data_IF_488615974269
#
_entry.id   IF_488615974269
#
_cell.length_a   1.000
_cell.length_b   1.000
_cell.length_c   1.000
_cell.angle_alpha   90.00
_cell.angle_beta   90.00
_cell.angle_gamma   90.00
#
_symmetry.space_group_name_H-M   'P 1'
#
loop_
_entity.id
_entity.type
_entity.pdbx_description
1 polymer ?
#
# COMPACT_ATOMS: atom_id res chain seq x y z
N UNK A 1 97.84 45.13 -60.02
CA UNK A 1 96.93 43.66 -60.36
C UNK A 1 95.24 44.52 -59.77
N UNK A 2 94.86 44.92 -60.72
CA UNK A 2 93.73 45.73 -60.81
C UNK A 2 92.50 44.54 -60.56
N UNK A 3 91.65 44.63 -59.90
CA UNK A 3 90.06 43.65 -59.33
C UNK A 3 89.24 44.53 -60.13
N UNK A 4 88.77 44.07 -61.11
CA UNK A 4 87.49 44.72 -61.56
C UNK A 4 86.20 44.76 -61.29
N UNK A 5 85.30 45.53 -60.11
CA UNK A 5 84.30 45.45 -59.61
C UNK A 5 83.05 45.10 -60.65
N UNK A 6 82.09 44.31 -60.57
CA UNK A 6 80.59 44.31 -61.61
C UNK A 6 79.97 45.53 -61.17
N UNK A 7 79.20 45.76 -62.38
CA UNK A 7 78.39 46.88 -62.10
C UNK A 7 77.31 46.26 -61.15
N UNK A 8 76.56 47.16 -60.82
CA UNK A 8 75.27 47.15 -59.90
C UNK A 8 74.07 47.24 -60.76
N UNK A 9 73.14 46.29 -60.96
CA UNK A 9 72.14 46.56 -62.33
C UNK A 9 70.86 47.75 -61.46
N UNK A 10 70.83 48.67 -61.65
CA UNK A 10 69.65 49.59 -61.20
C UNK A 10 68.20 48.58 -61.11
N UNK A 11 67.33 48.82 -59.72
CA UNK A 11 65.64 48.58 -60.09
C UNK A 11 65.20 49.11 -60.99
N UNK A 12 64.97 48.31 -61.70
CA UNK A 12 63.35 48.12 -62.61
C UNK A 12 62.17 49.60 -61.74
N UNK A 13 61.61 50.72 -62.31
CA UNK A 13 60.54 51.01 -61.65
C UNK A 13 59.49 50.27 -61.06
N UNK A 14 59.06 49.80 -59.74
CA UNK A 14 57.37 48.94 -59.87
C UNK A 14 56.83 49.63 -60.73
N UNK A 15 56.41 49.04 -61.50
CA UNK A 15 54.93 49.61 -62.55
C UNK A 15 53.77 48.97 -61.55
N UNK A 16 53.25 49.92 -60.94
CA UNK A 16 51.53 49.90 -60.16
C UNK A 16 50.78 49.47 -61.35
N UNK A 17 50.48 48.42 -61.05
CA UNK A 17 49.32 48.05 -62.44
C UNK A 17 47.85 49.36 -61.84
N UNK A 18 47.55 49.66 -62.72
CA UNK A 18 45.99 50.39 -63.15
C UNK A 18 44.94 49.43 -62.24
N UNK A 19 44.67 50.59 -61.49
CA UNK A 19 43.91 50.30 -59.66
C UNK A 19 42.27 49.30 -60.89
N UNK A 20 41.83 49.74 -61.77
CA UNK A 20 41.16 49.29 -62.64
C UNK A 20 41.14 47.41 -62.76
N UNK A 21 42.20 46.79 -62.42
CA UNK A 21 42.13 45.11 -62.73
C UNK A 21 42.30 45.05 -61.21
N UNK A 22 42.34 45.20 -60.02
CA UNK A 22 42.29 44.86 -58.63
C UNK A 22 40.78 44.41 -58.42
N UNK A 23 40.52 43.04 -58.94
CA UNK A 23 39.43 42.46 -58.43
C UNK A 23 39.01 42.34 -57.75
N UNK A 24 37.66 42.60 -56.85
CA UNK A 24 37.46 43.25 -55.49
C UNK A 24 37.43 41.89 -54.72
N UNK A 25 38.50 42.24 -53.48
CA UNK A 25 38.52 41.18 -52.53
C UNK A 25 37.18 40.96 -52.09
N UNK A 26 36.70 39.64 -52.08
CA UNK A 26 35.70 39.26 -50.84
C UNK A 26 35.69 39.94 -49.84
N UNK A 27 34.99 40.24 -49.38
CA UNK A 27 35.30 40.99 -47.66
C UNK A 27 34.33 39.85 -46.88
N UNK A 28 36.01 39.78 -46.28
CA UNK A 28 35.37 38.58 -44.90
C UNK A 28 34.55 39.10 -44.21
N UNK A 29 33.89 40.18 -44.37
CA UNK A 29 32.59 40.33 -43.59
C UNK A 29 30.87 39.39 -44.08
N UNK A 30 31.89 39.06 -45.27
CA UNK A 30 30.42 38.28 -46.44
C UNK A 30 30.85 36.85 -45.47
N UNK A 31 31.36 36.28 -44.98
CA UNK A 31 31.81 34.62 -44.66
C UNK A 31 31.08 34.78 -43.77
N UNK A 32 31.48 35.75 -42.50
CA UNK A 32 31.41 35.97 -41.28
C UNK A 32 29.61 36.00 -41.00
N UNK A 33 29.01 36.45 -42.26
CA UNK A 33 27.54 36.45 -41.96
C UNK A 33 27.02 35.18 -42.46
N UNK A 34 27.85 34.16 -43.59
CA UNK A 34 27.14 32.89 -44.05
C UNK A 34 27.60 31.94 -42.58
N UNK A 35 28.20 31.89 -41.94
CA UNK A 35 28.44 31.58 -40.97
C UNK A 35 27.81 31.55 -39.72
N UNK A 36 27.55 32.93 -39.37
CA UNK A 36 26.15 33.41 -38.27
C UNK A 36 24.92 33.03 -38.61
N UNK A 37 24.57 32.92 -39.96
CA UNK A 37 23.31 32.52 -40.83
C UNK A 37 23.26 30.80 -40.25
N UNK A 38 24.66 30.26 -40.76
CA UNK A 38 24.64 28.79 -40.22
C UNK A 38 24.26 28.33 -38.99
N UNK A 39 24.79 28.96 -37.91
CA UNK A 39 25.07 29.04 -36.49
C UNK A 39 23.56 29.39 -36.32
N UNK A 40 22.34 30.36 -36.65
CA UNK A 40 21.04 30.28 -36.21
C UNK A 40 20.12 29.29 -36.98
N UNK A 41 20.49 29.00 -37.93
CA UNK A 41 19.51 27.64 -38.41
C UNK A 41 19.87 26.88 -37.38
N UNK A 42 20.80 26.17 -36.86
CA UNK A 42 21.42 24.84 -36.45
C UNK A 42 20.94 25.09 -35.15
N UNK A 43 20.70 26.31 -33.93
CA UNK A 43 20.16 27.24 -32.96
C UNK A 43 19.05 26.70 -33.02
N UNK A 44 17.77 27.61 -34.07
CA UNK A 44 16.71 27.35 -34.54
C UNK A 44 16.17 25.73 -34.25
N UNK A 45 16.81 25.26 -35.15
CA UNK A 45 16.63 23.43 -35.47
C UNK A 45 16.71 22.74 -33.73
N UNK A 46 17.62 23.21 -33.68
CA UNK A 46 17.82 22.39 -32.27
C UNK A 46 16.69 22.85 -30.95
N UNK A 47 16.63 23.98 -31.37
CA UNK A 47 15.90 24.22 -29.95
C UNK A 47 14.02 24.14 -30.69
N UNK A 48 13.87 23.86 -31.87
CA UNK A 48 12.13 23.36 -32.12
C UNK A 48 12.51 22.06 -31.83
N UNK A 49 13.73 21.19 -32.08
CA UNK A 49 13.56 19.66 -31.75
C UNK A 49 13.15 19.77 -30.24
N UNK A 50 14.26 20.00 -29.46
CA UNK A 50 14.33 20.43 -28.34
C UNK A 50 12.60 20.60 -27.61
N UNK A 51 11.89 21.28 -28.18
CA UNK A 51 10.55 22.09 -27.99
C UNK A 51 9.51 21.35 -28.31
N UNK A 52 9.98 20.36 -29.27
CA UNK A 52 8.49 19.33 -29.89
C UNK A 52 8.76 17.86 -29.07
N UNK A 53 10.43 17.92 -28.74
CA UNK A 53 10.38 16.37 -27.79
C UNK A 53 9.85 16.99 -26.42
N UNK A 54 9.76 18.46 -25.32
CA UNK A 54 9.52 18.49 -24.53
C UNK A 54 7.83 18.13 -24.77
N UNK A 55 7.18 19.02 -25.67
CA UNK A 55 5.83 18.68 -25.87
C UNK A 55 5.13 17.18 -25.77
N UNK A 56 5.84 16.77 -26.70
CA UNK A 56 5.64 15.10 -26.82
C UNK A 56 5.74 14.35 -25.25
N UNK A 57 6.89 14.51 -24.70
CA UNK A 57 6.92 13.87 -23.45
C UNK A 57 6.09 14.89 -22.48
N UNK A 58 5.59 15.77 -22.36
CA UNK A 58 3.89 16.54 -21.61
C UNK A 58 3.39 15.91 -22.36
N UNK A 59 2.63 15.67 -23.52
CA UNK A 59 1.72 15.04 -24.02
C UNK A 59 1.51 13.46 -23.94
N UNK A 60 2.85 12.70 -23.60
CA UNK A 60 2.72 11.68 -22.83
C UNK A 60 2.59 10.96 -21.54
N UNK A 61 2.87 11.99 -20.74
CA UNK A 61 2.77 12.43 -19.45
C UNK A 61 1.32 12.52 -19.08
N UNK A 62 0.82 13.24 -20.02
CA UNK A 62 -1.07 13.46 -20.23
C UNK A 62 -1.35 12.18 -20.73
N UNK A 63 -0.89 11.71 -21.27
CA UNK A 63 -1.80 10.64 -22.21
C UNK A 63 -1.93 9.32 -21.17
N UNK A 64 -0.46 8.71 -20.71
CA UNK A 64 -0.66 8.07 -19.20
C UNK A 64 -1.14 8.51 -18.43
N UNK A 65 -2.08 9.02 -18.07
CA UNK A 65 -2.82 9.28 -17.29
C UNK A 65 -2.18 9.60 -15.38
N UNK A 66 -1.22 10.15 -15.64
CA UNK A 66 -0.40 10.76 -14.60
C UNK A 66 0.67 9.75 -13.84
N UNK A 67 1.08 8.36 -14.60
CA UNK A 67 1.66 7.36 -14.28
C UNK A 67 3.21 8.18 -13.95
N UNK A 68 3.64 9.65 -15.08
CA UNK A 68 4.55 10.24 -14.84
C UNK A 68 4.87 11.15 -14.21
N UNK A 69 3.49 11.73 -13.94
CA UNK A 69 3.01 12.77 -12.97
C UNK A 69 2.57 12.32 -11.78
N UNK A 70 3.86 12.39 -10.13
CA UNK A 70 3.21 11.89 -9.02
C UNK A 70 1.99 12.18 -8.63
N UNK A 71 0.87 11.10 -8.97
CA UNK A 71 -0.47 11.39 -8.56
C UNK A 71 -0.99 10.52 -9.11
N UNK A 72 -2.15 9.34 -8.51
CA UNK A 72 -2.79 8.09 -8.81
C UNK A 72 -3.09 8.42 -10.40
N UNK A 73 -3.41 7.35 -10.58
CA UNK A 73 -4.57 7.11 -12.06
C UNK A 73 -5.92 7.24 -11.95
N UNK A 74 -6.31 8.02 -12.82
CA UNK A 74 -7.92 8.43 -12.77
C UNK A 74 -8.92 7.09 -12.35
N UNK A 75 -8.43 5.57 -12.63
CA UNK A 75 -8.84 4.43 -12.76
C UNK A 75 -8.72 3.98 -11.09
N UNK A 76 -7.36 4.56 -10.25
CA UNK A 76 -7.18 4.57 -8.80
C UNK A 76 -8.41 5.10 -7.74
N UNK A 77 -8.60 6.14 -8.28
CA UNK A 77 -9.55 7.51 -7.59
C UNK A 77 -10.35 7.37 -7.89
N UNK A 78 -11.10 6.70 -9.05
CA UNK A 78 -12.40 6.05 -9.13
C UNK A 78 -13.28 4.98 -7.89
N UNK A 79 -11.97 4.19 -7.96
CA UNK A 79 -12.37 2.81 -7.79
C UNK A 79 -11.79 3.11 -5.97
N UNK A 80 -11.35 4.04 -5.33
CA UNK A 80 -11.29 4.69 -3.96
C UNK A 80 -12.63 5.36 -3.63
N UNK A 81 -13.16 6.11 -4.16
CA UNK A 81 -14.60 6.67 -4.21
C UNK A 81 -15.43 5.30 -4.29
N UNK A 82 -15.26 4.69 -4.77
CA UNK A 82 -16.74 3.90 -4.99
C UNK A 82 -16.27 2.45 -3.67
N UNK A 83 -15.16 2.15 -3.69
CA UNK A 83 -14.81 1.49 -2.21
C UNK A 83 -15.37 1.89 -0.84
N UNK A 84 -15.01 3.65 -0.69
CA UNK A 84 -15.18 4.21 0.50
C UNK A 84 -17.23 3.76 0.07
N UNK A 85 -17.81 4.09 -0.85
CA UNK A 85 -19.31 3.92 -1.00
C UNK A 85 -19.84 2.59 -0.92
N UNK A 86 -18.96 1.52 -1.50
CA UNK A 86 -19.33 0.35 -0.61
C UNK A 86 -19.44 -0.40 0.64
N UNK A 87 -18.40 0.12 0.86
CA UNK A 87 -18.63 -0.16 2.79
C UNK A 87 -19.35 0.96 3.64
N UNK A 88 -19.82 1.61 2.82
CA UNK A 88 -21.08 3.12 3.54
C UNK A 88 -19.83 3.39 4.55
N UNK A 89 -18.54 4.23 4.29
CA UNK A 89 -17.56 4.66 4.87
C UNK A 89 -18.53 6.13 5.12
N UNK A 90 -18.53 6.34 6.66
CA UNK A 90 -18.99 7.56 7.18
C UNK A 90 -18.19 8.84 6.80
N UNK A 91 -19.30 10.02 6.21
CA UNK A 91 -18.32 11.27 5.83
C UNK A 91 -18.60 12.37 7.03
N UNK A 92 -18.97 11.88 8.03
CA UNK A 92 -18.59 12.71 9.25
C UNK A 92 -17.18 12.66 9.88
N UNK A 93 -16.75 13.00 10.85
CA UNK A 93 -16.00 14.09 11.71
C UNK A 93 -14.56 12.64 12.09
N UNK A 94 -15.59 11.43 12.40
CA UNK A 94 -14.81 10.07 12.77
C UNK A 94 -13.53 9.98 12.30
N UNK A 95 -12.14 9.86 12.47
CA UNK A 95 -10.72 9.75 11.66
C UNK A 95 -10.05 8.56 12.35
N UNK A 96 -10.41 7.73 13.64
CA UNK A 96 -10.12 7.50 14.35
C UNK A 96 -8.81 7.76 15.49
N UNK A 97 -9.53 9.15 15.84
CA UNK A 97 -8.79 10.17 16.58
C UNK A 97 -8.82 9.83 18.21
N UNK A 98 -7.49 9.34 18.33
CA UNK A 98 -7.45 8.47 20.43
C UNK A 98 -6.92 6.96 19.99
N UNK A 99 -7.25 6.24 18.87
CA UNK A 99 -6.90 4.93 19.06
C UNK A 99 -5.50 4.59 18.41
N UNK A 100 -5.08 3.49 18.99
CA UNK A 100 -3.66 3.22 18.74
C UNK A 100 -3.75 1.71 17.16
N UNK A 101 -3.45 1.47 16.16
CA UNK A 101 -3.40 1.00 15.80
C UNK A 101 -2.11 0.37 15.23
N UNK A 102 -1.77 -1.04 15.56
CA UNK A 102 -0.52 -1.84 15.09
C UNK A 102 -0.72 -2.32 14.04
N UNK A 103 0.08 -2.16 12.56
CA UNK A 103 0.27 -2.96 11.03
C UNK A 103 1.58 -3.97 11.60
N UNK A 104 1.14 -5.19 11.67
CA UNK A 104 2.22 -6.37 11.32
C UNK A 104 2.76 -6.73 9.73
N UNK A 105 3.80 -6.30 9.35
CA UNK A 105 3.44 -6.43 7.75
C UNK A 105 5.21 -6.27 7.64
N UNK A 106 5.67 -5.43 6.14
CA UNK A 106 7.36 -5.98 5.82
C UNK A 106 7.64 -4.40 5.68
N UNK A 107 6.63 -3.90 6.56
CA UNK A 107 7.17 -2.49 7.10
C UNK A 107 6.46 -1.02 6.53
N UNK A 108 7.37 0.02 6.46
CA UNK A 108 6.28 1.36 6.04
C UNK A 108 7.63 1.96 5.48
N UNK A 109 7.09 3.06 4.17
CA UNK A 109 7.86 3.82 3.75
C UNK A 109 7.07 5.15 4.15
N UNK A 110 7.43 5.80 5.09
CA UNK A 110 7.24 7.20 5.71
C UNK A 110 7.38 7.93 4.51
N UNK A 111 8.20 8.25 3.94
CA UNK A 111 8.66 9.16 2.55
C UNK A 111 7.38 9.71 1.65
N UNK A 112 6.87 8.40 1.41
CA UNK A 112 5.45 8.33 0.57
C UNK A 112 4.41 9.83 0.93
N UNK A 113 4.20 10.72 0.21
CA UNK A 113 3.42 12.02 0.13
C UNK A 113 1.92 11.66 0.77
N UNK A 114 1.51 10.72 0.55
CA UNK A 114 0.10 10.46 1.44
C UNK A 114 0.55 9.93 2.75
N UNK A 115 1.31 9.84 3.43
CA UNK A 115 1.92 9.70 4.84
C UNK A 115 2.28 10.72 4.99
N UNK A 116 2.67 11.76 4.73
CA UNK A 116 3.85 12.89 5.60
C UNK A 116 2.38 13.25 6.49
N UNK A 117 1.60 13.27 6.62
CA UNK A 117 0.67 13.70 7.91
C UNK A 117 0.32 12.61 8.61
N UNK A 118 0.74 11.01 8.56
CA UNK A 118 0.77 9.97 9.31
C UNK A 118 1.30 9.93 10.77
N UNK A 119 0.53 9.94 11.98
CA UNK A 119 0.68 9.85 13.23
C UNK A 119 1.80 8.40 13.18
N UNK A 120 2.87 8.68 13.56
CA UNK A 120 3.72 7.77 14.10
C UNK A 120 4.03 7.40 15.36
N UNK A 121 3.23 6.52 16.11
CA UNK A 121 3.59 6.28 17.25
C UNK A 121 4.68 5.41 17.81
N UNK A 122 4.97 4.52 16.90
CA UNK A 122 6.03 3.47 17.04
C UNK A 122 6.68 2.69 15.84
N UNK A 123 7.76 2.58 15.73
CA UNK A 123 8.91 1.38 14.99
C UNK A 123 9.17 0.26 15.38
N UNK A 124 9.17 -1.16 15.05
CA UNK A 124 10.37 -2.35 15.36
C UNK A 124 10.84 -3.12 14.15
N UNK A 125 11.62 -3.27 14.19
CA UNK A 125 12.02 -4.04 12.76
C UNK A 125 12.50 -5.28 13.84
N UNK A 126 11.64 -6.67 13.25
CA UNK A 126 12.28 -7.88 13.87
C UNK A 126 13.36 -8.66 12.84
N UNK A 127 13.11 -8.65 11.35
CA UNK A 127 13.87 -8.90 10.95
C UNK A 127 15.50 -8.22 10.22
N UNK A 128 15.96 -6.99 10.74
CA UNK A 128 17.05 -6.61 10.40
C UNK A 128 17.17 -5.74 11.91
N UNK A 129 16.45 -5.40 12.62
CA UNK A 129 16.95 -4.64 13.77
C UNK A 129 17.34 -3.32 13.46
N UNK A 130 16.81 -2.46 12.17
CA UNK A 130 17.14 -1.17 11.96
C UNK A 130 16.39 -0.46 12.83
N UNK A 131 16.56 0.77 13.17
CA UNK A 131 16.00 1.86 14.39
C UNK A 131 15.33 2.75 13.44
N UNK A 132 15.24 2.87 12.05
CA UNK A 132 14.34 3.90 11.08
C UNK A 132 13.65 3.32 10.50
N UNK A 133 12.05 3.26 10.18
CA UNK A 133 11.11 2.72 9.21
C UNK A 133 11.95 2.84 8.05
N UNK A 134 11.42 1.55 7.29
CA UNK A 134 11.45 1.31 5.92
C UNK A 134 10.77 0.08 5.51
N UNK A 135 10.60 0.06 4.14
CA UNK A 135 10.07 -1.17 3.42
C UNK A 135 10.85 -1.51 2.53
N UNK A 136 10.88 -2.84 2.18
CA UNK A 136 11.97 -2.96 1.07
C UNK A 136 10.81 -4.19 0.75
N UNK A 137 9.67 -4.78 0.88
CA UNK A 137 8.85 -5.12 -0.42
C UNK A 137 7.83 -4.31 -0.68
N UNK A 138 6.87 -3.32 0.24
CA UNK A 138 6.01 -2.59 -0.43
C UNK A 138 4.67 -2.73 0.43
N UNK A 139 4.16 -3.77 0.99
CA UNK A 139 3.12 -4.46 0.86
C UNK A 139 2.37 -3.69 2.52
N UNK A 140 3.53 -3.69 3.40
CA UNK A 140 3.44 -2.65 4.52
C UNK A 140 3.13 -1.42 4.53
N UNK A 141 3.73 -0.93 3.50
CA UNK A 141 3.38 0.82 3.09
C UNK A 141 1.67 1.18 2.10
N UNK A 142 1.55 0.13 1.20
CA UNK A 142 0.32 -0.62 0.97
C UNK A 142 -0.73 -0.54 1.76
N UNK A 143 -0.76 -1.74 2.98
CA UNK A 143 -1.90 -1.18 3.93
C UNK A 143 -1.55 -0.04 5.03
N UNK A 144 -0.78 1.21 5.15
CA UNK A 144 -0.37 1.77 5.95
C UNK A 144 -1.29 2.61 5.16
N UNK A 145 -1.39 2.69 3.52
CA UNK A 145 -1.81 3.60 2.48
C UNK A 145 -3.70 3.83 3.31
N UNK A 146 -3.73 2.01 3.36
CA UNK A 146 -5.61 1.76 3.47
C UNK A 146 -5.92 2.15 4.60
N UNK A 147 -5.12 2.46 5.83
CA UNK A 147 -5.20 2.40 6.88
C UNK A 147 -5.39 4.81 7.18
N UNK A 148 -4.33 4.81 6.93
CA UNK A 148 -3.94 6.25 7.05
C UNK A 148 -3.35 7.35 6.35
N UNK A 149 -3.48 7.01 5.48
CA UNK A 149 -3.58 8.15 4.16
C UNK A 149 -4.11 9.13 3.49
N UNK A 150 -3.43 10.59 3.99
CA UNK A 150 -4.22 11.77 3.70
C UNK A 150 -3.62 12.95 2.54
N UNK A 151 -3.79 12.31 1.66
CA UNK A 151 -2.95 12.72 0.22
C UNK A 151 -4.04 12.50 -0.56
N UNK A 152 -3.60 12.11 -1.75
CA UNK A 152 -4.58 11.76 -2.55
C UNK A 152 -5.61 10.60 -2.67
N UNK A 153 -4.79 9.73 -2.38
CA UNK A 153 -5.98 8.73 -1.27
C UNK A 153 -6.23 9.00 0.07
N UNK A 154 -7.47 8.88 0.58
CA UNK A 154 -7.80 9.16 1.95
C UNK A 154 -7.88 7.51 2.57
N UNK A 155 -7.22 7.26 4.11
CA UNK A 155 -7.44 6.01 4.80
C UNK A 155 -8.27 5.89 5.65
N UNK A 156 -8.77 5.13 6.04
CA UNK A 156 -10.72 4.73 7.07
C UNK A 156 -10.16 5.06 7.89
N UNK A 157 -9.09 5.46 8.34
CA UNK A 157 -8.97 5.93 9.51
C UNK A 157 -7.53 6.91 10.00
N UNK A 158 -7.59 7.73 9.65
CA UNK A 158 -6.64 8.67 8.81
C UNK A 158 -5.82 9.36 10.19
N UNK A 159 -6.46 9.53 11.12
CA UNK A 159 -5.81 9.93 12.54
C UNK A 159 -5.72 9.57 13.40
N UNK A 160 -5.54 8.23 13.52
CA UNK A 160 -5.08 7.17 14.29
C UNK A 160 -3.58 7.02 14.64
N UNK A 161 -3.02 6.69 15.61
CA UNK A 161 -1.83 6.73 16.26
C UNK A 161 -1.13 5.35 15.90
N UNK A 162 -0.50 4.98 14.84
CA UNK A 162 0.05 4.19 13.86
C UNK A 162 1.57 3.65 14.20
N UNK A 163 1.43 2.35 14.88
CA UNK A 163 2.63 1.11 15.21
C UNK A 163 2.66 0.02 14.41
N UNK A 164 4.27 0.55 13.51
CA UNK A 164 4.39 -0.62 12.69
C UNK A 164 5.62 -1.24 13.01
N UNK A 165 4.75 -2.72 12.89
CA UNK A 165 5.72 -3.90 13.24
C UNK A 165 6.32 -4.36 12.39
N UNK A 166 7.59 -4.49 11.47
CA UNK A 166 8.16 -5.13 10.46
C UNK A 166 8.37 -6.93 11.06
N UNK A 167 7.54 -7.64 10.76
CA UNK A 167 7.96 -8.93 10.91
C UNK A 167 7.93 -9.48 10.05
N UNK A 168 7.52 -9.12 8.42
CA UNK A 168 7.91 -9.44 6.85
C UNK A 168 9.53 -8.95 6.08
N UNK A 169 10.03 -9.93 5.95
CA UNK A 169 11.34 -9.83 4.95
C UNK A 169 10.70 -9.26 3.64
N UNK A 170 11.95 -9.08 2.68
CA UNK A 170 11.89 -8.02 1.39
C UNK A 170 11.49 -9.44 0.16
N UNK A 171 11.06 -10.40 0.69
CA UNK A 171 10.43 -11.73 -0.35
C UNK A 171 8.76 -11.56 0.37
N UNK A 172 8.06 -10.57 1.21
CA UNK A 172 7.22 -10.90 1.85
C UNK A 172 7.17 -11.90 2.60
N UNK A 173 7.88 -12.47 3.29
CA UNK A 173 7.46 -13.82 4.53
C UNK A 173 7.99 -13.23 5.44
N UNK A 174 7.82 -14.26 6.78
CA UNK A 174 7.66 -13.87 8.19
C UNK A 174 7.81 -15.74 8.65
N UNK A 175 8.52 -15.53 9.66
CA UNK A 175 8.56 -16.85 10.61
C UNK A 175 7.28 -16.54 11.53
N UNK A 176 6.45 -17.68 11.57
CA UNK A 176 5.24 -17.28 12.45
C UNK A 176 5.82 -17.39 14.07
N UNK A 177 6.81 -17.66 14.50
CA UNK A 177 7.48 -16.97 16.02
C UNK A 177 7.71 -15.64 16.35
N UNK A 178 8.34 -14.91 15.05
CA UNK A 178 8.83 -13.44 14.91
C UNK A 178 7.28 -12.93 14.80
N UNK A 179 5.61 -13.04 14.02
CA UNK A 179 4.98 -12.42 13.72
C UNK A 179 4.01 -12.26 15.42
N UNK A 180 4.11 -13.68 16.04
CA UNK A 180 3.98 -13.86 17.89
C UNK A 180 4.99 -12.62 18.29
N UNK A 181 5.96 -12.53 18.38
CA UNK A 181 6.96 -11.55 18.95
C UNK A 181 5.96 -10.28 18.74
N UNK A 182 5.76 -9.65 17.76
CA UNK A 182 5.72 -8.68 17.07
C UNK A 182 4.24 -8.21 17.30
N UNK A 183 3.55 -9.09 17.50
CA UNK A 183 1.86 -8.75 18.29
C UNK A 183 2.04 -8.53 19.75
N UNK A 184 3.00 -9.48 20.51
CA UNK A 184 3.32 -8.86 21.52
C UNK A 184 3.89 -7.77 21.67
N UNK A 185 4.28 -7.11 20.57
CA UNK A 185 5.25 -5.71 21.09
C UNK A 185 4.24 -4.89 20.63
N UNK A 186 3.21 -5.09 19.75
CA UNK A 186 1.96 -4.25 19.58
C UNK A 186 1.24 -3.84 21.03
N UNK A 187 0.83 -5.03 21.49
CA UNK A 187 -0.03 -4.77 22.60
C UNK A 187 1.57 -4.53 24.42
N UNK A 188 2.20 -4.44 24.00
CA UNK A 188 3.37 -3.94 25.23
C UNK A 188 3.26 -2.34 24.98
N UNK A 189 3.27 -2.17 23.43
CA UNK A 189 3.05 -0.97 23.06
C UNK A 189 1.64 -0.10 22.87
N UNK A 190 0.99 -0.55 23.36
CA UNK A 190 -0.39 0.18 23.78
C UNK A 190 -1.43 0.18 22.43
N UNK A 191 -1.11 -1.32 21.23
CA UNK A 191 -2.30 -0.81 20.63
C UNK A 191 -3.53 -1.17 20.71
N UNK A 192 -4.70 -0.77 20.30
CA UNK A 192 -6.00 -1.29 20.35
C UNK A 192 -6.16 -2.12 19.70
N UNK A 193 -5.97 -2.02 18.64
CA UNK A 193 -6.04 -2.92 17.36
C UNK A 193 -4.82 -3.08 16.91
N UNK A 194 -4.73 -4.70 16.26
CA UNK A 194 -3.79 -5.20 15.59
C UNK A 194 -4.42 -5.99 14.22
N UNK A 195 -3.68 -5.26 13.41
CA UNK A 195 -4.02 -5.68 11.92
C UNK A 195 -2.73 -6.70 11.17
N UNK A 196 -3.24 -7.71 11.11
CA UNK A 196 -2.65 -8.90 10.83
C UNK A 196 -3.07 -9.28 9.04
N UNK A 197 -2.52 -8.13 7.92
CA UNK A 197 -2.09 -8.38 6.70
C UNK A 197 -1.34 -9.16 6.16
N UNK A 198 -1.78 -10.71 6.64
CA UNK A 198 -0.81 -12.12 6.43
C UNK A 198 -1.33 -13.02 6.90
N UNK A 199 -1.08 -14.42 6.42
CA UNK A 199 -0.96 -15.46 6.92
C UNK A 199 -0.72 -16.76 6.27
N UNK A 200 -0.72 -17.85 7.18
CA UNK A 200 0.42 -18.85 6.46
C UNK A 200 -0.72 -20.17 6.07
N UNK A 201 -0.76 -20.93 5.64
CA UNK A 201 -1.14 -22.48 5.56
C UNK A 201 -1.52 -22.38 6.82
N UNK A 202 -2.62 -23.28 7.62
CA UNK A 202 -2.97 -23.67 8.43
C UNK A 202 -2.28 -25.00 9.09
N UNK A 203 -1.00 -24.95 10.27
CA UNK A 203 -0.36 -26.14 10.78
C UNK A 203 -1.37 -27.70 10.34
N UNK A 204 -0.71 -28.36 9.79
CA UNK A 204 -1.05 -29.85 9.85
C UNK A 204 -1.53 -30.46 10.73
N UNK A 205 -1.17 -30.30 11.81
CA UNK A 205 -1.05 -30.84 13.31
C UNK A 205 -1.31 -29.87 14.15
N UNK A 206 -2.41 -29.69 15.47
CA UNK A 206 -2.79 -28.70 16.68
C UNK A 206 -1.63 -28.79 17.77
N UNK A 207 -0.81 -30.38 17.81
CA UNK A 207 0.48 -30.12 18.32
C UNK A 207 1.62 -30.22 17.93
N UNK A 208 2.36 -29.15 17.97
CA UNK A 208 3.82 -29.39 18.14
C UNK A 208 4.50 -30.23 18.76
N UNK A 209 4.92 -31.60 18.44
CA UNK A 209 5.63 -31.99 19.20
C UNK A 209 7.16 -31.98 19.18
N UNK A 210 7.60 -30.93 19.58
CA UNK A 210 8.83 -30.34 19.93
C UNK A 210 8.58 -29.30 20.66
N UNK A 211 9.27 -28.59 21.73
CA UNK A 211 9.29 -27.45 22.36
C UNK A 211 9.51 -26.60 21.23
N UNK A 212 8.28 -25.65 20.47
CA UNK A 212 8.45 -24.89 18.85
C UNK A 212 7.93 -23.51 19.97
N UNK A 213 8.38 -22.70 19.41
CA UNK A 213 8.11 -20.92 19.63
C UNK A 213 6.81 -20.89 19.47
N UNK A 214 6.51 -19.67 20.46
CA UNK A 214 4.64 -19.69 20.45
C UNK A 214 4.53 -19.34 18.89
N UNK A 215 3.11 -19.35 18.86
CA UNK A 215 2.83 -18.89 17.65
C UNK A 215 2.17 -17.80 17.30
N UNK A 216 1.58 -17.20 16.60
CA UNK A 216 0.70 -16.04 16.37
C UNK A 216 -0.49 -15.97 16.46
N UNK A 217 -0.77 -17.27 16.56
CA UNK A 217 -2.47 -17.84 17.30
C UNK A 217 -2.49 -17.48 18.28
N UNK A 218 -1.07 -18.16 19.23
CA UNK A 218 -1.01 -17.89 20.77
C UNK A 218 -1.08 -16.61 21.25
N UNK A 219 -0.14 -16.13 20.54
CA UNK A 219 0.21 -14.13 20.76
C UNK A 219 -1.35 -13.94 19.99
N UNK A 220 -2.08 -13.52 19.48
CA UNK A 220 -3.28 -13.45 19.42
C UNK A 220 -4.41 -13.47 20.06
N UNK A 221 -4.07 -14.63 20.64
CA UNK A 221 -5.52 -15.25 22.13
C UNK A 221 -5.00 -14.10 23.04
N UNK A 222 -3.91 -14.46 23.64
CA UNK A 222 -3.37 -13.26 24.33
C UNK A 222 -4.05 -12.43 24.58
N UNK A 223 -3.42 -11.32 22.99
CA UNK A 223 -3.63 -10.34 22.92
C UNK A 223 -5.35 -9.73 23.23
N UNK A 224 -6.11 -10.50 22.63
CA UNK A 224 -8.01 -10.46 22.47
C UNK A 224 -8.28 -10.89 24.08
N UNK A 225 -7.53 -11.82 25.16
CA UNK A 225 -7.48 -12.02 26.64
C UNK A 225 -7.42 -10.40 27.71
N UNK A 226 -6.49 -9.88 26.88
CA UNK A 226 -5.88 -8.23 27.50
C UNK A 226 -6.74 -7.41 26.53
N UNK A 227 -7.79 -7.57 25.84
CA UNK A 227 -8.81 -6.56 25.23
C UNK A 227 -8.67 -6.12 24.16
N UNK A 228 -7.14 -6.63 23.05
CA UNK A 228 -6.76 -6.08 21.69
C UNK A 228 -7.65 -6.81 20.87
N UNK A 229 -7.95 -5.85 19.78
CA UNK A 229 -8.81 -6.59 18.54
C UNK A 229 -8.01 -7.00 17.73
N UNK A 230 -8.06 -8.37 17.24
CA UNK A 230 -7.33 -8.64 16.22
C UNK A 230 -7.98 -8.84 14.84
N UNK A 231 -7.23 -8.11 14.34
CA UNK A 231 -8.00 -8.72 12.83
C UNK A 231 -6.99 -9.15 11.58
N UNK A 232 -7.32 -10.13 11.24
CA UNK A 232 -6.75 -11.26 10.12
C UNK A 232 -7.12 -11.24 9.00
N UNK A 233 -6.24 -11.35 7.89
CA UNK A 233 -6.59 -11.89 6.26
C UNK A 233 -7.05 -13.38 6.50
N UNK A 234 -7.97 -13.53 5.67
CA UNK A 234 -8.67 -14.82 5.57
C UNK A 234 -7.62 -15.73 4.80
N UNK A 235 -6.66 -15.58 3.59
CA UNK A 235 -6.17 -15.54 3.03
C UNK A 235 -5.84 -15.82 1.56
N UNK A 236 -5.26 -16.00 0.43
CA UNK A 236 -5.36 -15.81 -1.06
C UNK A 236 -5.03 -16.81 -1.56
N UNK A 237 -5.74 -17.95 -1.10
CA UNK A 237 -5.40 -19.11 -2.04
C UNK A 237 -6.84 -19.87 -2.56
N UNK A 238 -7.46 -19.20 -2.30
CA UNK A 238 -9.31 -19.09 -2.97
C UNK A 238 -9.85 -19.76 -4.56
N UNK A 239 -10.38 -20.57 -5.56
CA UNK A 239 -11.10 -20.93 -6.04
C UNK A 239 -9.96 -22.35 -6.49
N UNK A 240 -9.46 -22.80 -7.29
CA UNK A 240 -8.91 -24.58 -7.59
C UNK A 240 -7.97 -24.67 -6.46
N UNK A 241 -6.76 -23.83 -5.94
CA UNK A 241 -6.11 -24.00 -4.86
C UNK A 241 -5.85 -23.99 -3.58
N UNK A 242 -7.73 -23.42 -3.41
CA UNK A 242 -8.41 -23.62 -1.86
C UNK A 242 -7.79 -24.90 -0.76
N UNK A 243 -7.41 -24.50 0.31
CA UNK A 243 -7.45 -25.74 0.91
C UNK A 243 -8.05 -25.81 1.88
N UNK A 244 -9.28 -25.15 1.94
CA UNK A 244 -10.42 -25.69 2.72
C UNK A 244 -10.67 -24.81 3.65
N UNK A 245 -9.97 -23.68 4.07
CA UNK A 245 -10.09 -22.80 5.39
C UNK A 245 -9.32 -21.85 4.89
N UNK A 246 -9.81 -20.86 6.20
CA UNK A 246 -9.08 -19.75 6.23
C UNK A 246 -7.43 -19.42 7.01
N UNK A 247 -7.09 -18.84 6.70
CA UNK A 247 -5.21 -18.77 7.19
C UNK A 247 -5.14 -18.84 8.45
N UNK A 248 -4.27 -19.02 9.11
CA UNK A 248 -3.52 -19.04 10.33
C UNK A 248 -2.81 -17.47 10.12
N UNK A 249 -3.48 -16.57 11.22
CA UNK A 249 -4.09 -16.95 12.47
C UNK A 249 -5.37 -16.61 12.37
N UNK A 250 -6.02 -15.89 10.89
CA UNK A 250 -7.33 -15.61 10.85
C UNK A 250 -8.23 -16.94 11.47
N UNK A 251 -7.99 -18.67 11.65
CA UNK A 251 -8.56 -19.47 11.76
C UNK A 251 -8.53 -19.60 13.43
N UNK A 252 -8.10 -18.60 14.36
CA UNK A 252 -8.37 -18.82 15.50
C UNK A 252 -9.98 -18.15 16.07
N UNK A 253 -10.05 -18.64 17.02
CA UNK A 253 -11.82 -18.61 17.13
C UNK A 253 -12.40 -17.18 17.53
N UNK A 254 -11.23 -16.49 18.46
CA UNK A 254 -11.99 -15.23 18.46
C UNK A 254 -11.05 -14.06 17.84
N UNK A 255 -10.70 -14.47 16.78
CA UNK A 255 -9.93 -13.29 15.62
C UNK A 255 -11.09 -13.31 14.81
N UNK A 256 -11.17 -11.83 14.37
CA UNK A 256 -11.80 -11.15 13.51
C UNK A 256 -10.93 -11.82 11.75
N UNK A 257 -11.48 -12.83 11.31
CA UNK A 257 -11.34 -12.71 10.05
C UNK A 257 -11.68 -12.33 8.77
N UNK A 258 -10.85 -12.14 7.62
CA UNK A 258 -11.80 -11.12 6.59
C UNK A 258 -11.63 -11.69 5.01
N UNK A 259 -12.35 -11.87 4.91
CA UNK A 259 -12.65 -11.94 3.54
C UNK A 259 -12.57 -11.09 2.43
N UNK A 260 -12.63 -11.36 1.09
CA UNK A 260 -12.44 -10.72 0.36
C UNK A 260 -13.57 -10.53 -0.89
N UNK A 261 -14.05 -9.24 -1.58
CA UNK A 261 -15.49 -8.83 -2.20
C UNK A 261 -14.38 -7.96 -3.64
N UNK A 262 -15.06 -7.87 -4.44
CA UNK A 262 -15.29 -7.41 -5.57
C UNK A 262 -15.67 -6.02 -5.47
N UNK A 263 -15.45 -4.73 -6.74
CA UNK A 263 -16.16 -3.93 -6.44
C UNK A 263 -17.30 -3.75 -7.02
N UNK A 264 -18.01 -4.90 -7.33
CA UNK A 264 -19.50 -5.00 -7.35
C UNK A 264 -20.26 -6.02 -5.45
N UNK A 265 -19.02 -5.95 -4.78
CA UNK A 265 -19.34 -6.68 -3.88
C UNK A 265 -19.65 -8.45 -4.22
N UNK A 266 -19.24 -9.03 -4.76
CA UNK A 266 -19.18 -10.37 -5.52
C UNK A 266 -17.69 -10.63 -4.60
N UNK A 267 -18.19 -12.39 -4.33
CA UNK A 267 -16.89 -13.17 -3.38
C UNK A 267 -15.74 -12.78 -4.47
N UNK A 268 -14.69 -12.62 -4.10
CA UNK A 268 -13.12 -12.46 -4.77
C UNK A 268 -12.36 -13.69 -5.24
N UNK A 269 -12.65 -14.19 -6.59
CA UNK A 269 -11.86 -15.45 -6.26
C UNK A 269 -10.94 -16.00 -5.66
N UNK A 270 -9.70 -14.96 -5.77
CA UNK A 270 -8.66 -14.92 -4.82
C UNK A 270 -9.04 -15.57 -3.20
N UNK A 271 -10.24 -15.18 -2.58
CA UNK A 271 -10.43 -15.18 -1.09
C UNK A 271 -10.27 -16.80 -0.85
N UNK A 272 -9.68 -17.41 0.40
CA UNK A 272 -9.86 -18.31 0.83
C UNK A 272 -11.09 -18.61 1.79
N UNK A 273 -11.34 -19.35 1.39
CA UNK A 273 -13.50 -19.85 1.99
C UNK A 273 -13.55 -20.49 3.33
N UNK A 274 -14.07 -20.27 4.46
CA UNK A 274 -14.35 -21.10 5.71
C UNK A 274 -14.72 -22.58 5.81
N UNK A 275 -14.68 -23.62 4.70
CA UNK A 275 -15.45 -24.54 4.67
C UNK A 275 -14.82 -25.39 5.40
N UNK A 276 -13.24 -25.68 5.70
CA UNK A 276 -12.89 -26.31 6.19
C UNK A 276 -12.59 -28.03 5.83
N UNK A 277 -12.78 -27.81 4.05
CA UNK A 277 -12.82 -28.71 3.29
C UNK A 277 -11.64 -29.42 2.89
N UNK A 278 -10.33 -28.47 2.91
CA UNK A 278 -9.19 -28.80 2.16
C UNK A 278 -8.36 -29.66 3.30
N UNK A 279 -9.01 -29.75 4.35
CA UNK A 279 -8.04 -30.43 5.49
C UNK A 279 -7.54 -31.98 5.07
N UNK A 280 -6.78 -32.39 5.69
CA UNK A 280 -6.10 -33.97 5.12
C UNK A 280 -6.36 -34.69 6.63
N UNK A 281 -6.36 -33.76 7.50
CA UNK A 281 -6.58 -34.82 8.84
C UNK A 281 -7.63 -34.17 9.20
N UNK A 282 -8.64 -35.02 10.52
CA UNK A 282 -9.87 -35.02 10.34
C UNK A 282 -10.17 -33.99 12.09
N UNK A 283 -9.23 -33.65 12.50
CA UNK A 283 -9.62 -32.83 14.03
C UNK A 283 -10.69 -31.69 13.56
N UNK A 284 -9.61 -30.84 13.09
CA UNK A 284 -11.02 -29.44 12.29
C UNK A 284 -11.89 -30.12 11.62
N UNK A 285 -12.04 -31.14 10.66
CA UNK A 285 -13.19 -31.62 9.70
C UNK A 285 -14.36 -32.06 10.67
N UNK A 286 -13.72 -32.58 11.63
CA UNK A 286 -14.79 -33.21 12.50
C UNK A 286 -15.23 -32.74 13.81
N UNK A 287 -15.01 -31.44 14.69
CA UNK A 287 -15.26 -30.15 14.58
C UNK A 287 -15.61 -29.08 14.22
N UNK A 288 -16.60 -29.18 13.22
CA UNK A 288 -17.44 -27.62 12.37
C UNK A 288 -17.37 -26.51 13.09
N UNK A 289 -16.82 -24.99 13.04
CA UNK A 289 -17.09 -24.28 13.81
C UNK A 289 -18.35 -23.67 14.16
N UNK A 290 -18.92 -23.43 15.08
CA UNK A 290 -19.91 -22.73 15.26
C UNK A 290 -20.21 -21.66 15.74
N UNK A 291 -21.70 -20.51 15.19
CA UNK A 291 -21.67 -19.32 15.48
C UNK A 291 -21.13 -19.17 17.13
N UNK A 292 -20.59 -17.88 17.41
CA UNK A 292 -20.17 -16.85 16.38
C UNK A 292 -18.90 -16.94 15.80
N UNK A 293 -17.97 -18.25 15.75
CA UNK A 293 -16.32 -18.37 15.90
C UNK A 293 -16.51 -18.74 13.95
N UNK A 294 -17.66 -18.92 13.40
CA UNK A 294 -17.77 -19.65 11.59
C UNK A 294 -16.43 -18.30 10.81
N UNK A 295 -15.94 -18.74 10.26
CA UNK A 295 -14.90 -18.03 8.64
C UNK A 295 -15.53 -17.71 7.86
N UNK A 296 -14.99 -17.01 6.93
CA UNK A 296 -14.85 -15.80 7.41
C UNK A 296 -15.84 -15.00 8.53
N UNK A 297 -15.74 -14.13 9.44
CA UNK A 297 -16.52 -13.47 9.82
C UNK A 297 -17.45 -12.65 8.73
N UNK A 298 -16.45 -11.76 7.91
CA UNK A 298 -16.91 -10.56 7.50
C UNK A 298 -15.92 -10.72 5.82
N UNK A 299 -16.78 -9.96 5.21
CA UNK A 299 -15.95 -9.55 3.56
C UNK A 299 -15.91 -8.03 3.32
N UNK A 300 -14.52 -7.80 2.72
CA UNK A 300 -14.70 -6.15 2.71
C UNK A 300 -13.54 -6.31 1.46
N UNK A 301 -13.46 -4.61 0.83
CA UNK A 301 -12.71 -4.67 -0.82
C UNK A 301 -11.42 -5.56 -0.72
N UNK A 302 -11.68 -6.10 -2.05
CA UNK A 302 -9.90 -6.71 -2.05
C UNK A 302 -9.39 -7.27 -3.23
N UNK A 303 -10.53 -6.53 -4.12
CA UNK A 303 -9.58 -6.90 -6.29
C UNK A 303 -9.44 -5.41 -6.01
N UNK A 304 -8.12 -5.02 -6.59
CA UNK A 304 -7.85 -3.66 -7.76
C UNK A 304 -7.88 -2.37 -6.42
N UNK A 305 -7.80 -2.65 -4.99
CA UNK A 305 -8.28 -1.87 -4.44
C UNK A 305 -6.64 -0.55 -4.54
N UNK A 306 -7.25 1.07 -4.54
CA UNK A 306 -5.82 1.57 -4.47
C UNK A 306 -5.07 1.29 -2.95
N UNK A 307 -4.23 1.63 -3.78
CA UNK A 307 -3.07 1.62 -2.52
C UNK A 307 -1.33 2.20 -2.64
N UNK A 308 -0.89 2.42 -1.87
CA UNK A 308 0.06 3.35 -1.73
C UNK A 308 1.91 2.33 -2.22
N UNK A 309 2.25 2.24 -3.11
CA UNK A 309 4.09 2.00 -3.25
C UNK A 309 5.11 2.39 -2.36
N UNK A 310 5.93 1.51 -2.25
CA UNK A 310 7.26 2.03 -1.72
C UNK A 310 8.10 3.04 -2.45
N UNK A 311 8.16 3.20 -3.98
CA UNK A 311 8.59 3.89 -5.08
C UNK A 311 7.62 5.59 -4.73
N UNK A 312 6.63 5.85 -4.22
CA UNK A 312 6.54 7.23 -3.99
C UNK A 312 5.17 7.45 -4.76
N UNK A 313 5.13 6.19 -5.49
CA UNK A 313 3.54 6.31 -6.92
C UNK A 313 2.61 5.39 -5.91
N UNK A 314 1.56 5.56 -6.57
CA UNK A 314 0.26 4.52 -6.54
C UNK A 314 0.10 3.41 -7.53
N UNK A 315 -0.66 2.48 -6.67
CA UNK A 315 -1.11 0.93 -7.48
C UNK A 315 -2.43 0.86 -7.30
N UNK A 316 -2.39 -0.61 -7.46
CA UNK A 316 -3.83 -1.47 -7.86
C UNK A 316 -3.20 -2.90 -6.85
N UNK A 317 -3.95 -2.90 -5.60
CA UNK A 317 -3.46 -4.32 -5.18
C UNK A 317 -4.82 -5.45 -5.02
N UNK A 318 -4.74 -6.42 -5.47
CA UNK A 318 -5.76 -7.53 -4.54
C UNK A 318 -5.01 -8.44 -3.88
N UNK A 319 -6.01 -8.56 -2.65
CA UNK A 319 -5.95 -9.47 -1.69
C UNK A 319 -6.85 -9.36 -0.34
N UNK A 320 -7.01 -9.92 0.57
CA UNK A 320 -7.47 -9.81 1.54
C UNK A 320 -7.34 -9.28 2.72
N UNK A 321 -5.72 -9.05 2.18
CA UNK A 321 -4.55 -8.62 3.08
C UNK A 321 -5.57 -6.76 3.37
N UNK A 322 -6.33 -6.41 2.14
CA UNK A 322 -6.47 -4.83 1.63
C UNK A 322 -7.84 -5.13 2.70
N UNK A 323 -8.51 -5.80 2.57
CA UNK A 323 -9.91 -6.10 3.19
C UNK A 323 -9.27 -6.19 4.63
N UNK A 324 -8.85 -6.74 5.20
CA UNK A 324 -8.46 -7.05 7.12
C UNK A 324 -8.32 -4.99 7.00
N UNK A 325 -6.91 -4.23 6.23
CA UNK A 325 -7.64 -3.03 6.85
C UNK A 325 -8.61 -2.10 7.16
N UNK A 326 -9.59 -2.09 5.94
CA UNK A 326 -11.08 -1.60 5.87
C UNK A 326 -12.03 -2.06 7.54
N UNK A 327 -11.75 -3.47 7.56
CA UNK A 327 -12.41 -3.60 8.77
C UNK A 327 -11.51 -3.09 10.20
N UNK A 328 -10.14 -2.84 10.36
CA UNK A 328 -9.07 -2.54 11.16
C UNK A 328 -9.84 -1.68 11.48
N UNK A 329 -9.30 -0.50 10.28
CA UNK A 329 -10.00 0.88 9.76
C UNK A 329 -11.10 1.04 10.61
N UNK A 330 -12.70 0.67 10.54
CA UNK A 330 -13.83 0.52 11.08
C UNK A 330 -14.70 0.48 12.31
N UNK A 331 -13.22 -0.67 12.97
CA UNK A 331 -13.16 -0.71 14.25
C UNK A 331 -12.30 0.47 15.12
N UNK A 332 -11.19 1.13 14.63
CA UNK A 332 -10.91 2.37 14.74
C UNK A 332 -12.40 3.68 15.17
N UNK A 333 -12.79 3.53 14.27
CA UNK A 333 -13.77 4.70 13.94
C UNK A 333 -14.61 4.51 15.00
N UNK A 334 -14.92 3.08 15.12
CA UNK A 334 -15.91 2.86 16.01
C UNK A 334 -15.64 3.13 17.82
N UNK A 335 -13.70 2.61 17.85
CA UNK A 335 -13.18 2.67 18.97
C UNK A 335 -13.22 4.58 19.61
N UNK A 336 -12.83 5.62 18.38
CA UNK A 336 -12.98 6.86 18.91
C UNK A 336 -14.25 7.14 18.93
N UNK A 337 -15.50 6.76 18.26
CA UNK A 337 -16.96 6.65 18.90
C UNK A 337 -16.76 6.47 20.68
N UNK A 338 -16.94 4.86 20.64
CA UNK A 338 -17.09 4.34 21.62
C UNK A 338 -15.67 4.61 22.72
N UNK A 339 -14.93 4.99 23.57
CA UNK A 339 -13.44 5.13 24.12
C UNK A 339 -13.71 4.22 25.35
N UNK A 340 -15.38 3.88 25.76
CA UNK A 340 -15.39 2.48 27.06
C UNK A 340 -14.82 1.23 26.31
N UNK A 341 -14.56 1.05 25.30
CA UNK A 341 -14.51 -0.05 24.50
C UNK A 341 -12.58 0.17 24.19
N UNK A 342 -12.04 0.43 24.37
CA UNK A 342 -10.49 0.81 24.54
C UNK A 342 -10.00 -0.42 25.43
N UNK A 343 -9.28 -0.70 25.10
CA UNK A 343 -8.08 -1.66 26.29
C UNK A 343 -7.89 -0.72 26.88
N UNK A 344 -8.03 -1.58 28.24
CA UNK A 344 -6.71 -0.71 29.89
C UNK A 344 -7.27 -0.80 31.49
N UNK A 345 -6.90 -0.58 31.94
CA UNK A 345 -6.81 -1.07 33.41
C UNK A 345 -8.42 -0.76 33.82
N UNK A 346 -9.36 0.25 32.99
CA UNK A 346 -11.05 0.64 33.22
C UNK A 346 -11.61 0.42 32.32
N UNK A 347 -11.39 -0.30 31.13
CA UNK A 347 -11.88 -0.37 30.32
C UNK A 347 -11.41 -1.59 29.12
N UNK A 348 -12.14 -1.74 28.20
CA UNK A 348 -11.77 -3.16 27.18
C UNK A 348 -11.43 -4.41 27.96
N UNK A 349 -11.82 -5.83 27.69
CA UNK A 349 -11.47 -7.13 27.85
C UNK A 349 -11.54 -7.51 27.06
N UNK A 350 -11.53 -8.87 26.80
CA UNK A 350 -12.01 -10.15 25.97
C UNK A 350 -13.71 -10.05 25.70
N UNK A 351 -14.25 -9.43 26.56
CA UNK A 351 -15.91 -9.73 26.65
C UNK A 351 -15.80 -8.50 25.77
N UNK A 352 -15.45 -7.06 25.94
CA UNK A 352 -15.84 -6.00 24.38
C UNK A 352 -15.16 -6.17 23.15
N UNK A 353 -14.22 -7.68 23.25
CA UNK A 353 -13.72 -7.74 21.62
C UNK A 353 -14.85 -9.08 21.41
N UNK A 354 -15.34 -9.93 21.94
CA UNK A 354 -16.42 -10.31 21.68
C UNK A 354 -17.75 -9.52 21.04
N UNK A 355 -18.27 -8.65 21.85
CA UNK A 355 -19.00 -7.85 21.74
C UNK A 355 -19.04 -6.99 20.56
N UNK A 356 -17.77 -6.15 20.10
CA UNK A 356 -17.63 -5.14 18.86
C UNK A 356 -17.21 -6.38 18.05
N UNK A 357 -17.05 -8.03 17.85
CA UNK A 357 -17.21 -9.01 16.99
C UNK A 357 -18.30 -9.26 16.48
N UNK A 358 -19.66 -9.28 17.16
CA UNK A 358 -21.02 -9.33 17.12
C UNK A 358 -21.83 -8.25 16.73
N UNK A 359 -21.37 -7.11 17.11
CA UNK A 359 -21.87 -6.24 16.39
C UNK A 359 -21.21 -6.07 15.01
N UNK A 360 -20.18 -6.32 14.77
CA UNK A 360 -19.50 -6.35 13.12
C UNK A 360 -20.38 -7.48 12.49
N UNK A 361 -20.33 -8.54 12.82
CA UNK A 361 -21.59 -9.47 12.20
C UNK A 361 -23.03 -8.85 11.68
N UNK A 362 -23.76 -8.39 13.11
CA UNK A 362 -24.68 -7.94 12.98
C UNK A 362 -25.07 -7.35 11.79
N UNK A 363 -24.11 -6.44 11.78
CA UNK A 363 -24.19 -4.98 11.17
C UNK A 363 -23.62 -4.63 9.71
N UNK A 364 -23.52 -6.41 8.81
CA UNK A 364 -22.78 -6.11 7.57
C UNK A 364 -23.87 -6.37 6.70
N UNK A 365 -23.77 -6.15 5.12
CA UNK A 365 -24.99 -5.82 4.50
C UNK A 365 -25.14 -7.75 4.04
N UNK A 366 -25.69 -8.53 4.00
CA UNK A 366 -25.97 -9.52 3.36
C UNK A 366 -26.04 -9.80 2.15
N UNK A 367 -25.80 -10.91 1.24
CA UNK A 367 -25.37 -11.21 0.03
C UNK A 367 -27.01 -11.18 -0.56
N UNK A 368 -27.33 -11.17 -1.38
CA UNK A 368 -29.17 -11.49 -2.23
C UNK A 368 -29.27 -12.93 -1.78
N UNK A 369 -30.05 -13.04 -0.94
CA UNK A 369 -30.98 -14.84 -0.57
C UNK A 369 -29.80 -14.74 0.90
N UNK A 370 -29.13 -14.47 1.20
CA UNK A 370 -28.30 -14.78 2.44
C UNK A 370 -28.96 -15.13 3.56
N UNK A 371 -28.56 -16.32 4.31
CA UNK A 371 -29.20 -16.38 5.64
C UNK A 371 -28.75 -17.07 6.49
N UNK A 372 -27.74 -16.34 7.03
CA UNK A 372 -26.78 -16.54 8.13
C UNK A 372 -25.65 -16.30 7.57
N UNK A 373 -24.73 -16.89 8.66
CA UNK A 373 -22.86 -17.54 7.72
C UNK A 373 -22.76 -18.20 6.45
N UNK A 374 -21.91 -17.44 5.49
CA UNK A 374 -21.69 -18.43 4.43
C UNK A 374 -20.48 -18.39 3.99
N UNK A 375 -19.66 -19.37 4.07
CA UNK A 375 -18.14 -19.71 4.05
C UNK A 375 -17.10 -19.28 3.14
N UNK A 376 -17.94 -18.31 1.84
CA UNK A 376 -17.24 -16.86 1.01
C UNK A 376 -17.53 -15.78 1.30
N UNK A 377 -18.76 -15.56 2.08
CA UNK A 377 -19.14 -13.78 2.64
C UNK A 377 -18.99 -14.10 3.73
N UNK A 378 -18.65 -14.98 4.63
CA UNK A 378 -19.10 -14.64 6.18
C UNK A 378 -20.31 -14.44 6.35
N UNK A 379 -21.06 -13.73 7.76
CA UNK A 379 -22.15 -12.93 7.84
C UNK A 379 -22.44 -11.51 6.91
N UNK A 380 -21.59 -11.46 5.64
CA UNK A 380 -22.05 -10.37 4.63
C UNK A 380 -20.79 -9.01 4.43
N UNK A 381 -20.91 -8.17 4.01
CA UNK A 381 -19.74 -7.26 3.53
C UNK A 381 -19.63 -6.25 4.70
N UNK A 382 -18.83 -5.16 4.87
CA UNK A 382 -18.62 -4.89 5.98
C UNK A 382 -19.61 -3.89 5.71
N UNK A 383 -20.37 -2.38 6.49
CA UNK A 383 -20.67 -1.57 6.36
C UNK A 383 -20.16 -0.98 7.91
N UNK A 384 -19.60 -0.04 7.39
CA UNK A 384 -19.22 0.76 8.57
C UNK A 384 -20.08 1.63 9.40
N UNK A 385 -21.07 2.23 8.15
CA UNK A 385 -22.10 3.02 9.40
C UNK A 385 -22.83 2.39 10.05
N UNK A 386 -23.46 0.65 9.26
CA UNK A 386 -24.42 0.08 10.48
C UNK A 386 -23.31 -0.22 11.42
N UNK A 387 -22.23 -0.26 11.73
CA UNK A 387 -22.03 -1.17 12.80
C UNK A 387 -21.57 0.54 13.83
N UNK A 388 -21.02 1.78 13.13
CA UNK A 388 -21.21 2.66 14.18
C UNK A 388 -22.51 3.13 14.52
N UNK A 389 -24.10 2.91 14.14
CA UNK A 389 -25.31 2.66 14.46
C UNK A 389 -25.54 1.61 15.28
N UNK A 390 -24.92 0.63 15.21
CA UNK A 390 -25.84 -0.28 16.28
C UNK A 390 -24.94 -0.61 17.37
N UNK A 391 -23.47 -0.12 17.54
CA UNK A 391 -23.22 0.67 19.04
C UNK A 391 -23.54 1.77 19.69
N UNK A 392 -25.01 2.54 19.38
CA UNK A 392 -25.45 3.37 19.64
C UNK A 392 -27.09 2.49 20.57
N UNK A 393 -27.57 1.59 20.19
CA UNK A 393 -28.47 0.93 20.98
C UNK A 393 -28.00 -0.19 22.03
#
# INVERSE_FOLDING_TARGET
MEAILPHGDEPSPLEIPPWNDLKPQTNPVYEEAADIRAIKIVVSVTLGVTLLLAAGYLAAVVISDGAILLRPSELALERHEAYESLVNHPQDDLRGNGVVVCIVDSGIDTTHSDLADARMGGWKDFVNGRTTPYDDHGHGTSMAGILVANGWLKGVANEVELLVAKALGANGSGDDGVVAQAIDWCVSSGAHVVSLSLGGAPGILPFSFGGGDRSSGDAANDAIDEGVYIVAAAGNDGGENDDGDVAHPASEASVIAVGGVTLQGTHWSGSSEGDNNGRILPLPVLLPRNDPDRKPEVVAPAEAVPVLLNDGSWGLADGTSAATVYVTGAIALLLESKPELIPGENAGNAENVETVKQWLMDSVTPQEGQAGHDDQYGYGLLNIRALLDASQG
#
